data_IF_942985585129
#
_entry.id   IF_942985585129
#
_cell.length_a   1.000
_cell.length_b   1.000
_cell.length_c   1.000
_cell.angle_alpha   90.00
_cell.angle_beta   90.00
_cell.angle_gamma   90.00
#
_symmetry.space_group_name_H-M   'P 1'
#
loop_
_entity.id
_entity.type
_entity.pdbx_description
1 polymer ?
#
# COMPACT_ATOMS: atom_id res chain seq x y z
N UNK A 1 -26.06 -6.88 1.61
CA UNK A 1 -25.29 -5.63 1.82
C UNK A 1 -27.05 -5.19 2.21
N UNK A 2 -27.54 -5.37 1.22
CA UNK A 2 -28.91 -4.53 1.49
C UNK A 2 -30.11 -4.65 2.61
N UNK A 3 -30.17 -5.87 2.88
CA UNK A 3 -31.05 -5.95 3.84
C UNK A 3 -30.21 -6.15 5.46
N UNK A 4 -29.49 -5.37 5.63
CA UNK A 4 -28.68 -5.21 6.60
C UNK A 4 -28.64 -3.49 6.76
N UNK A 5 -29.14 -2.88 6.04
CA UNK A 5 -29.44 -1.19 5.49
C UNK A 5 -30.66 -0.96 5.87
N UNK A 6 -31.95 -1.77 5.96
CA UNK A 6 -33.19 -1.85 6.75
C UNK A 6 -33.18 -1.55 7.75
N UNK A 7 -32.45 -3.05 8.56
CA UNK A 7 -32.57 -3.10 10.00
C UNK A 7 -31.90 -1.80 10.88
N UNK A 8 -31.24 -0.82 10.52
CA UNK A 8 -30.32 0.35 10.70
C UNK A 8 -31.08 0.98 11.65
N UNK A 9 -32.32 1.26 11.80
CA UNK A 9 -33.11 2.04 12.44
C UNK A 9 -33.61 1.58 13.38
N UNK A 10 -33.88 -0.12 13.82
CA UNK A 10 -33.86 -0.76 14.86
C UNK A 10 -33.32 -1.18 15.97
N UNK A 11 -31.78 -1.27 15.14
CA UNK A 11 -30.92 -1.78 16.73
C UNK A 11 -29.77 -1.10 15.95
N UNK A 12 -29.61 0.15 16.44
CA UNK A 12 -28.06 1.05 15.51
C UNK A 12 -27.02 0.50 16.33
N UNK A 13 -26.73 -0.09 17.47
CA UNK A 13 -25.82 -0.57 18.37
C UNK A 13 -25.24 -1.73 17.53
N UNK A 14 -26.30 -2.87 17.00
CA UNK A 14 -26.03 -3.90 16.27
C UNK A 14 -25.37 -3.81 14.99
N UNK A 15 -25.85 -2.39 14.55
CA UNK A 15 -25.20 -2.07 12.82
C UNK A 15 -23.90 -2.17 13.22
N UNK A 16 -23.86 -1.04 13.89
CA UNK A 16 -22.29 -1.02 14.13
C UNK A 16 -21.64 -2.35 14.39
N UNK A 17 -21.92 -2.74 15.01
CA UNK A 17 -20.99 -4.03 16.01
C UNK A 17 -20.87 -4.88 14.31
N UNK A 18 -21.89 -4.94 13.66
CA UNK A 18 -21.73 -5.64 12.00
C UNK A 18 -20.79 -4.85 11.53
N UNK A 19 -20.82 -3.69 11.08
CA UNK A 19 -20.00 -2.74 10.54
C UNK A 19 -18.00 -3.28 10.78
N UNK A 20 -18.18 -2.73 12.03
CA UNK A 20 -16.62 -3.37 12.69
C UNK A 20 -16.61 -4.69 11.96
N UNK A 21 -17.08 -5.65 12.41
CA UNK A 21 -16.98 -6.86 12.15
C UNK A 21 -16.43 -7.58 10.76
N UNK A 22 -17.07 -7.02 9.99
CA UNK A 22 -17.22 -6.73 8.31
C UNK A 22 -15.82 -6.25 7.92
N UNK A 23 -15.73 -5.24 8.46
CA UNK A 23 -14.06 -4.22 8.39
C UNK A 23 -13.10 -4.45 8.83
N UNK A 24 -13.47 -5.45 10.12
CA UNK A 24 -12.10 -6.34 10.73
C UNK A 24 -11.71 -7.77 8.98
N UNK A 25 -10.99 -7.64 8.78
CA UNK A 25 -10.59 -8.74 8.22
C UNK A 25 -10.94 -9.98 8.68
N UNK A 26 -12.02 -10.70 8.30
CA UNK A 26 -12.15 -11.98 9.11
C UNK A 26 -11.37 -13.21 8.29
N UNK A 27 -10.34 -12.90 7.62
CA UNK A 27 -9.34 -13.45 7.07
C UNK A 27 -8.23 -12.65 6.80
N UNK A 28 -7.00 -12.99 7.82
CA UNK A 28 -5.65 -12.56 7.08
C UNK A 28 -5.22 -13.09 6.17
N UNK A 29 -5.66 -13.73 5.44
CA UNK A 29 -4.72 -14.59 4.86
C UNK A 29 -3.70 -13.63 3.53
N UNK A 30 -5.15 -12.32 3.01
CA UNK A 30 -4.15 -11.71 2.15
C UNK A 30 -3.19 -10.92 2.86
N UNK A 31 -3.15 -10.76 4.07
CA UNK A 31 -1.99 -10.17 4.18
C UNK A 31 -1.06 -10.80 4.77
N UNK A 32 -0.71 -12.04 5.57
CA UNK A 32 -0.21 -13.01 5.72
C UNK A 32 0.61 -13.11 4.30
N UNK A 33 -0.23 -13.34 3.36
CA UNK A 33 0.07 -13.55 1.70
C UNK A 33 1.13 -12.92 1.19
N UNK A 34 0.74 -11.20 1.59
CA UNK A 34 1.61 -10.10 1.35
C UNK A 34 3.03 -10.16 1.88
N UNK A 35 2.98 -10.92 3.44
CA UNK A 35 4.30 -10.40 4.46
C UNK A 35 4.88 -11.65 3.65
N UNK A 36 4.30 -12.98 3.37
CA UNK A 36 5.26 -14.08 3.09
C UNK A 36 6.02 -13.84 1.57
N UNK A 37 5.10 -12.69 0.63
CA UNK A 37 5.66 -12.55 -0.14
C UNK A 37 6.88 -11.10 -0.06
N UNK A 38 6.76 -10.61 1.09
CA UNK A 38 7.92 -9.42 1.36
C UNK A 38 8.79 -10.43 2.13
N UNK A 39 8.56 -11.61 2.71
CA UNK A 39 9.88 -12.09 3.18
C UNK A 39 10.75 -12.54 2.21
N UNK A 40 10.41 -13.29 1.22
CA UNK A 40 10.79 -13.82 -0.21
C UNK A 40 11.88 -12.30 -0.80
N UNK A 41 10.73 -11.71 -0.98
CA UNK A 41 11.43 -10.28 -1.70
C UNK A 41 12.99 -9.69 -0.78
N UNK A 42 12.92 -9.25 0.32
CA UNK A 42 13.50 -9.03 1.26
C UNK A 42 15.25 -10.24 1.29
N UNK A 43 14.48 -11.62 1.64
CA UNK A 43 15.66 -12.76 1.13
C UNK A 43 15.99 -12.76 0.13
N UNK A 44 15.21 -12.70 -0.75
CA UNK A 44 15.83 -13.42 -2.65
C UNK A 44 16.95 -11.79 -2.75
N UNK A 45 16.52 -10.91 -2.74
CA UNK A 45 17.33 -9.38 -3.03
C UNK A 45 18.45 -9.26 -1.79
N UNK A 46 18.58 -9.94 -1.39
CA UNK A 46 19.98 -9.59 0.21
C UNK A 46 19.27 -8.20 0.28
N UNK A 47 18.32 -7.74 0.23
CA UNK A 47 18.33 -6.23 0.34
C UNK A 47 19.11 -5.34 1.52
N UNK A 48 19.73 -4.90 0.99
CA UNK A 48 20.25 -3.42 1.33
C UNK A 48 19.85 -2.13 1.85
N UNK A 49 18.06 -2.07 1.28
CA UNK A 49 17.26 -1.43 1.06
C UNK A 49 16.50 -1.42 2.10
N UNK A 50 16.82 -0.08 2.61
CA UNK A 50 16.06 0.79 4.07
C UNK A 50 14.80 0.43 3.80
N UNK A 51 14.08 -0.05 5.26
CA UNK A 51 12.68 -0.13 4.94
C UNK A 51 11.84 0.98 4.43
N UNK A 52 12.42 2.62 4.96
CA UNK A 52 11.58 3.75 3.94
C UNK A 52 11.84 3.46 2.38
N UNK A 53 12.37 3.06 1.96
CA UNK A 53 12.57 2.69 0.62
C UNK A 53 11.40 1.47 0.27
N UNK A 54 11.47 0.46 0.73
CA UNK A 54 10.92 -0.46 0.28
C UNK A 54 8.80 -0.06 0.90
N UNK A 55 9.04 0.79 2.12
CA UNK A 55 7.58 1.25 2.36
C UNK A 55 7.23 2.20 1.30
N UNK A 56 8.09 2.89 0.90
CA UNK A 56 7.58 4.25 -0.49
C UNK A 56 7.38 3.23 -1.74
N UNK A 57 7.85 2.14 -2.23
CA UNK A 57 7.72 1.50 -3.30
C UNK A 57 5.52 0.64 -2.94
N UNK A 58 6.14 0.28 -1.56
CA UNK A 58 5.09 -0.68 -1.50
C UNK A 58 3.59 0.47 -1.49
N UNK A 59 3.65 1.65 -0.89
CA UNK A 59 3.28 2.78 -0.92
C UNK A 59 2.48 3.26 -2.53
N UNK A 60 3.13 3.08 -3.46
CA UNK A 60 3.48 3.70 -4.69
C UNK A 60 2.85 1.93 -5.12
N UNK A 61 3.03 1.11 -4.93
CA UNK A 61 1.80 -0.48 -5.43
C UNK A 61 0.75 -0.46 -5.28
N UNK A 62 0.64 0.14 -4.00
CA UNK A 62 -0.97 0.17 -3.39
C UNK A 62 -1.86 1.23 -4.12
N UNK A 63 -0.89 2.55 -4.26
CA UNK A 63 -1.90 3.60 -4.69
C UNK A 63 -1.26 3.76 -6.26
N UNK A 64 -1.25 2.61 -7.20
CA UNK A 64 -0.78 2.28 -8.35
C UNK A 64 -1.65 3.20 -9.31
N UNK A 65 -2.96 3.34 -9.20
CA UNK A 65 -3.86 4.01 -10.17
C UNK A 65 -3.40 5.73 -9.74
N UNK A 66 -3.30 6.28 -8.76
CA UNK A 66 -2.57 7.43 -8.58
C UNK A 66 -0.66 7.68 -9.24
N UNK A 67 -0.43 6.82 -9.21
CA UNK A 67 0.80 6.72 -9.39
C UNK A 67 0.81 6.94 -11.21
N UNK A 68 -0.03 6.21 -11.89
CA UNK A 68 -0.25 6.49 -13.26
C UNK A 68 -0.34 7.72 -13.73
N UNK A 69 -0.80 8.08 -12.97
CA UNK A 69 -1.45 10.14 -13.61
C UNK A 69 0.00 10.41 -13.09
N UNK A 70 0.89 10.68 -12.54
CA UNK A 70 1.76 11.02 -12.43
C UNK A 70 3.02 10.99 -13.53
N UNK A 71 3.41 12.25 -13.72
CA UNK A 71 4.39 12.48 -14.86
C UNK A 71 5.84 12.29 -15.11
N UNK A 72 6.33 10.78 -14.91
CA UNK A 72 7.07 10.42 -14.36
C UNK A 72 8.94 11.31 -15.31
N UNK A 73 8.53 11.74 -16.15
CA UNK A 73 9.51 12.44 -16.97
C UNK A 73 9.63 13.97 -16.39
N UNK A 74 8.63 14.68 -15.74
CA UNK A 74 8.83 15.86 -14.76
C UNK A 74 9.58 15.84 -13.37
N UNK A 75 8.71 14.84 -13.28
CA UNK A 75 9.65 13.73 -11.87
C UNK A 75 10.81 13.64 -11.74
N UNK A 76 11.44 12.89 -12.75
CA UNK A 76 12.76 12.15 -13.26
C UNK A 76 13.93 13.95 -13.12
N UNK A 77 13.49 14.66 -14.12
CA UNK A 77 14.14 15.76 -14.34
C UNK A 77 14.33 16.70 -13.31
N UNK A 78 13.31 16.78 -12.49
CA UNK A 78 13.24 17.52 -11.17
C UNK A 78 14.02 17.23 -9.86
N UNK A 79 14.02 15.26 -9.81
CA UNK A 79 15.52 14.53 -9.03
C UNK A 79 16.59 14.71 -9.44
N UNK A 80 17.05 15.01 -10.82
CA UNK A 80 17.90 15.27 -11.60
C UNK A 80 18.52 16.36 -11.10
N UNK A 81 18.06 17.56 -11.16
CA UNK A 81 18.27 19.19 -10.90
C UNK A 81 18.95 18.93 -9.47
N UNK A 82 17.38 18.12 -8.45
CA UNK A 82 18.01 18.72 -7.26
C UNK A 82 18.79 17.62 -6.91
N UNK A 83 19.20 16.82 -7.46
CA UNK A 83 20.24 15.75 -7.51
C UNK A 83 21.39 15.25 -7.79
N UNK A 84 22.10 16.66 -8.25
CA UNK A 84 22.92 17.02 -9.23
C UNK A 84 24.66 16.91 -8.25
N UNK A 85 24.59 15.48 -8.11
CA UNK A 85 26.15 15.02 -7.72
C UNK A 85 26.50 14.00 -8.98
N UNK A 86 27.50 14.88 -9.96
CA UNK A 86 27.96 14.46 -11.38
C UNK A 86 28.75 13.17 -10.73
N UNK A 87 28.77 11.60 -10.42
CA UNK A 87 29.75 11.40 -10.37
C UNK A 87 29.92 10.35 -11.57
N UNK A 88 31.42 10.39 -11.85
CA UNK A 88 31.96 9.58 -13.43
C UNK A 88 31.08 8.33 -13.11
N UNK A 89 30.14 7.41 -14.34
CA UNK A 89 30.24 6.35 -14.09
C UNK A 89 31.57 5.87 -14.10
N UNK A 90 31.98 4.82 -13.43
CA UNK A 90 33.52 4.26 -13.76
C UNK A 90 33.08 2.53 -14.25
#
# INVERSE_FOLDING_TARGET
>A
LMFFLQMAPALPNLSILYKIFLTLPVTFSTAERSFSKLKIIKNYLLSTMTNERLSGLSLIAIERQLAENIDFDSTINRFATIKSRRRPFI
#
